data_IF_059542993155
#
_entry.id   IF_059542993155
#
_cell.length_a   1.000
_cell.length_b   1.000
_cell.length_c   1.000
_cell.angle_alpha   90.00
_cell.angle_beta   90.00
_cell.angle_gamma   90.00
#
_symmetry.space_group_name_H-M   'P 1'
#
loop_
_entity.id
_entity.type
_entity.pdbx_description
1 polymer ?
#
# COMPACT_ATOMS: atom_id res chain seq x y z
N UNK A 1 -15.15 5.20 34.42
CA UNK A 1 -15.45 6.09 33.40
C UNK A 1 -14.65 7.37 33.01
N UNK A 2 -13.56 8.01 33.48
CA UNK A 2 -12.47 8.84 33.77
C UNK A 2 -11.73 8.43 32.95
N UNK A 3 -11.25 7.33 32.20
CA UNK A 3 -10.15 6.70 31.44
C UNK A 3 -10.93 6.85 29.54
N UNK A 4 -12.47 6.59 29.58
CA UNK A 4 -13.23 7.05 28.62
C UNK A 4 -13.34 8.51 27.70
N UNK A 5 -12.85 9.60 28.76
CA UNK A 5 -13.04 10.97 28.35
C UNK A 5 -11.25 11.42 27.46
N UNK A 6 -11.01 10.26 27.58
CA UNK A 6 -9.51 10.77 26.39
C UNK A 6 -10.00 10.88 24.59
N UNK A 7 -9.54 12.00 23.99
CA UNK A 7 -9.80 11.62 22.86
C UNK A 7 -9.40 10.53 22.00
N UNK A 8 -8.31 9.72 22.33
CA UNK A 8 -8.09 8.70 21.54
C UNK A 8 -8.90 7.72 21.94
N UNK A 9 -9.80 7.35 23.11
CA UNK A 9 -10.00 6.19 23.90
C UNK A 9 -11.23 6.33 22.89
N UNK A 10 -12.50 7.80 22.82
CA UNK A 10 -13.62 7.91 22.60
C UNK A 10 -13.33 7.39 20.85
N UNK A 11 -12.37 8.51 19.83
CA UNK A 11 -12.29 7.62 18.28
C UNK A 11 -11.97 6.22 18.57
N UNK A 12 -11.05 5.48 19.18
CA UNK A 12 -10.77 3.89 18.97
C UNK A 12 -12.55 3.37 19.14
N UNK A 13 -13.20 3.28 20.17
CA UNK A 13 -14.62 2.94 20.15
C UNK A 13 -15.10 3.44 19.56
N UNK A 14 -15.16 4.82 17.99
CA UNK A 14 -15.80 5.02 17.34
C UNK A 14 -15.48 4.56 15.98
N UNK A 15 -14.25 4.24 15.81
CA UNK A 15 -13.40 3.46 15.22
C UNK A 15 -13.98 1.72 14.92
N UNK A 16 -14.17 1.26 16.45
CA UNK A 16 -14.69 -0.19 16.34
C UNK A 16 -15.99 -0.20 15.94
N UNK A 17 -17.14 0.40 16.06
CA UNK A 17 -18.34 0.52 15.67
C UNK A 17 -18.15 0.82 14.08
N UNK A 18 -17.27 1.92 13.38
CA UNK A 18 -17.69 1.62 12.38
C UNK A 18 -17.18 0.02 11.41
N UNK A 19 -15.66 -0.18 12.15
CA UNK A 19 -15.59 -1.69 11.74
C UNK A 19 -16.14 -2.84 11.87
N UNK A 20 -16.84 -3.02 12.24
CA UNK A 20 -17.93 -3.92 12.75
C UNK A 20 -19.08 -3.50 12.17
N UNK A 21 -19.84 -2.52 12.24
CA UNK A 21 -20.90 -2.34 10.90
C UNK A 21 -20.35 -2.58 9.47
N UNK A 22 -19.22 -2.17 9.19
CA UNK A 22 -18.95 -2.23 7.99
C UNK A 22 -18.39 -3.59 7.42
N UNK A 23 -17.39 -4.56 8.01
CA UNK A 23 -16.59 -5.48 8.13
C UNK A 23 -17.92 -6.85 8.69
N UNK A 24 -18.27 -6.93 9.62
CA UNK A 24 -18.94 -7.71 10.34
C UNK A 24 -20.50 -8.08 10.31
N UNK A 25 -21.27 -7.26 9.86
CA UNK A 25 -22.52 -7.28 10.17
C UNK A 25 -23.11 -7.33 8.29
N UNK A 26 -24.37 -7.89 8.48
CA UNK A 26 -24.55 -7.73 7.15
C UNK A 26 -24.90 -6.67 6.14
N UNK A 27 -24.74 -6.49 4.51
CA UNK A 27 -24.49 -7.68 4.45
C UNK A 27 -22.86 -7.93 3.91
N UNK A 28 -22.13 -9.32 3.81
CA UNK A 28 -20.86 -8.96 3.75
C UNK A 28 -20.20 -7.97 2.67
N UNK A 29 -19.23 -7.52 2.94
CA UNK A 29 -18.37 -6.45 2.25
C UNK A 29 -16.58 -7.19 2.39
N UNK A 30 -16.49 -7.64 1.04
CA UNK A 30 -14.74 -7.98 0.73
C UNK A 30 -14.78 -7.36 -0.49
N UNK A 31 -13.42 -7.72 -1.21
CA UNK A 31 -13.35 -7.24 -2.66
C UNK A 31 -12.85 -8.57 -3.40
N UNK A 32 -13.73 -9.12 -4.00
CA UNK A 32 -13.49 -9.65 -5.53
C UNK A 32 -12.17 -10.25 -5.77
N UNK A 33 -11.53 -11.46 -6.22
CA UNK A 33 -10.45 -11.63 -6.83
C UNK A 33 -9.99 -11.16 -7.98
N UNK A 34 -9.06 -11.23 -8.43
CA UNK A 34 -8.38 -10.62 -9.69
C UNK A 34 -7.10 -11.51 -10.08
N UNK A 35 -7.14 -12.50 -9.14
CA UNK A 35 -6.36 -13.53 -9.55
C UNK A 35 -4.79 -13.54 -8.84
N UNK A 36 -4.59 -12.36 -8.05
CA UNK A 36 -3.69 -12.53 -6.98
C UNK A 36 -4.01 -13.26 -5.66
N UNK A 37 -4.74 -13.41 -5.19
CA UNK A 37 -5.12 -14.57 -4.03
C UNK A 37 -4.17 -15.61 -4.25
N UNK A 38 -4.16 -16.06 -4.80
CA UNK A 38 -3.27 -17.51 -5.24
C UNK A 38 -2.18 -17.67 -4.65
N UNK A 39 -1.10 -16.35 -4.71
CA UNK A 39 0.11 -15.99 -4.27
C UNK A 39 -0.30 -16.01 -2.80
N UNK A 40 -1.46 -15.76 -1.68
CA UNK A 40 -1.20 -15.89 -0.50
C UNK A 40 -1.57 -17.32 0.11
N UNK A 41 -3.17 -18.06 -0.49
CA UNK A 41 -3.80 -19.04 -0.83
C UNK A 41 -2.28 -20.50 -0.83
N UNK A 42 -1.81 -20.53 -1.83
CA UNK A 42 -0.83 -21.23 -2.11
C UNK A 42 0.29 -21.67 -0.76
N UNK A 43 0.78 -20.16 -0.23
CA UNK A 43 1.25 -19.91 0.94
C UNK A 43 0.77 -20.58 1.87
N UNK A 44 0.02 -20.25 2.42
CA UNK A 44 -0.80 -20.26 3.70
C UNK A 44 -2.07 -21.61 3.82
N UNK A 45 -1.90 -22.17 2.68
CA UNK A 45 -2.74 -23.68 2.69
C UNK A 45 -4.04 -23.50 2.74
N UNK A 46 -4.64 -22.52 1.99
CA UNK A 46 -6.09 -21.84 1.64
C UNK A 46 -6.48 -22.28 -0.20
N UNK A 47 -7.69 -22.80 -0.15
CA UNK A 47 -8.30 -22.92 -1.32
C UNK A 47 -9.45 -22.08 -1.64
N UNK A 48 -10.01 -21.69 -3.04
CA UNK A 48 -11.31 -21.74 -2.76
C UNK A 48 -12.33 -22.40 -1.72
N UNK A 49 -13.25 -22.45 -1.47
CA UNK A 49 -14.13 -22.96 -0.85
C UNK A 49 -15.10 -23.61 -2.14
N UNK A 50 -15.77 -23.44 -3.13
CA UNK A 50 -16.40 -23.90 -4.03
C UNK A 50 -15.53 -24.42 -5.45
N UNK A 51 -15.54 -25.38 -5.39
CA UNK A 51 -14.51 -26.14 -6.77
C UNK A 51 -15.43 -25.96 -8.36
N UNK A 52 -16.51 -25.85 -8.26
CA UNK A 52 -17.73 -25.71 -9.31
C UNK A 52 -18.16 -24.15 -9.35
N UNK A 53 -17.21 -22.99 -9.26
CA UNK A 53 -17.98 -21.47 -9.05
C UNK A 53 -16.81 -21.48 -10.68
N UNK A 54 -17.71 -21.26 -11.57
CA UNK A 54 -17.42 -20.48 -12.63
C UNK A 54 -16.26 -19.50 -12.70
N UNK A 55 -15.42 -18.82 -13.36
CA UNK A 55 -14.73 -18.38 -13.61
C UNK A 55 -15.05 -16.90 -13.20
N UNK A 56 -15.94 -16.01 -13.67
CA UNK A 56 -16.45 -15.24 -13.81
C UNK A 56 -16.90 -14.95 -11.97
N UNK A 57 -17.19 -15.86 -11.34
CA UNK A 57 -17.92 -15.57 -10.38
C UNK A 57 -16.20 -15.55 -9.14
N UNK A 58 -15.49 -16.74 -9.58
CA UNK A 58 -14.45 -16.24 -8.65
C UNK A 58 -13.81 -15.94 -8.65
N UNK A 59 -13.41 -15.14 -10.14
CA UNK A 59 -12.56 -14.23 -10.26
C UNK A 59 -14.00 -12.79 -10.68
N UNK A 60 -13.48 -11.63 -10.25
CA UNK A 60 -13.99 -9.77 -10.36
C UNK A 60 -15.48 -9.73 -9.99
N UNK A 61 -16.13 -10.91 -10.29
CA UNK A 61 -17.91 -10.57 -10.24
C UNK A 61 -18.27 -10.09 -7.92
N UNK A 62 -17.68 -11.33 -7.58
CA UNK A 62 -17.88 -11.98 -6.21
C UNK A 62 -16.73 -11.89 -5.28
N UNK A 63 -17.16 -11.18 -4.01
CA UNK A 63 -15.94 -11.60 -3.34
C UNK A 63 -16.30 -12.72 -2.04
N UNK A 64 -15.57 -13.37 -1.26
CA UNK A 64 -15.60 -14.21 -1.00
C UNK A 64 -15.55 -14.40 0.79
N UNK A 65 -16.08 -14.69 1.49
CA UNK A 65 -15.87 -15.13 2.88
C UNK A 65 -15.55 -16.24 2.91
N UNK A 66 -15.64 -17.40 2.48
CA UNK A 66 -15.03 -19.01 2.96
C UNK A 66 -14.35 -18.99 1.94
N UNK A 67 -12.83 -19.88 2.55
CA UNK A 67 -12.16 -20.40 1.76
C UNK A 67 -11.45 -22.07 2.77
N UNK A 68 -11.66 -23.03 1.45
CA UNK A 68 -11.17 -24.28 1.65
C UNK A 68 -10.43 -24.68 2.49
N UNK A 69 -9.89 -25.39 3.59
CA UNK A 69 -7.85 -25.77 3.91
C UNK A 69 -7.32 -26.23 2.94
N UNK A 70 -6.15 -26.04 2.82
CA UNK A 70 -5.51 -26.95 2.17
C UNK A 70 -3.63 -26.92 2.29
N UNK A 71 -3.35 -28.33 2.34
CA UNK A 71 -1.93 -28.18 2.59
C UNK A 71 -0.68 -26.68 2.24
N UNK A 72 0.26 -26.50 3.51
CA UNK A 72 0.83 -25.23 3.55
C UNK A 72 2.06 -25.86 1.93
N UNK A 73 2.07 -24.25 2.00
CA UNK A 73 3.45 -24.05 1.20
C UNK A 73 3.45 -25.13 -0.11
N UNK A 74 2.12 -25.31 -0.23
CA UNK A 74 2.16 -25.46 -2.30
C UNK A 74 3.01 -24.81 -3.17
N UNK A 75 2.66 -23.32 -2.84
CA UNK A 75 3.53 -22.50 -3.52
C UNK A 75 4.09 -21.92 -2.35
N UNK A 76 5.56 -20.44 -2.86
CA UNK A 76 5.48 -19.66 -1.92
C UNK A 76 5.99 -18.23 -2.20
N UNK A 77 5.00 -17.08 -1.69
CA UNK A 77 5.17 -15.82 -2.55
C UNK A 77 5.76 -15.28 -1.06
N UNK A 78 6.94 -15.11 -1.12
CA UNK A 78 7.31 -14.02 0.14
C UNK A 78 6.75 -12.84 0.16
N UNK A 79 5.79 -13.02 1.71
CA UNK A 79 5.09 -11.48 2.31
C UNK A 79 5.64 -11.57 3.44
N UNK A 80 5.24 -10.36 4.27
CA UNK A 80 4.60 -9.99 5.41
C UNK A 80 3.62 -10.55 5.93
N UNK A 81 3.01 -10.50 5.01
CA UNK A 81 0.76 -10.79 5.37
C UNK A 81 1.42 -12.18 5.96
N UNK A 82 2.19 -13.52 5.22
CA UNK A 82 1.72 -14.55 5.53
C UNK A 82 1.74 -15.04 7.22
N UNK A 83 2.63 -13.95 8.01
CA UNK A 83 2.56 -14.04 9.51
C UNK A 83 1.16 -13.61 9.82
N UNK A 84 0.18 -12.81 9.62
CA UNK A 84 -1.15 -12.27 9.60
C UNK A 84 -2.10 -12.89 8.89
N UNK A 85 -1.68 -13.82 7.53
CA UNK A 85 -2.88 -14.80 7.32
C UNK A 85 -2.98 -16.31 8.43
N UNK A 86 -1.29 -17.05 8.67
CA UNK A 86 -1.19 -18.09 9.29
C UNK A 86 -1.97 -18.20 11.15
N UNK A 87 -1.73 -17.27 11.35
CA UNK A 87 -2.36 -16.66 12.87
C UNK A 87 -3.90 -17.13 12.54
N UNK A 88 -4.57 -16.32 12.30
CA UNK A 88 -6.36 -16.64 11.99
C UNK A 88 -6.41 -17.72 11.10
N UNK A 89 -5.79 -18.32 10.37
CA UNK A 89 -5.81 -19.81 9.99
C UNK A 89 -5.96 -20.94 10.69
N UNK A 90 -4.93 -20.71 11.63
CA UNK A 90 -4.35 -21.96 12.78
C UNK A 90 -6.20 -21.92 13.81
N UNK A 91 -6.47 -20.59 14.41
CA UNK A 91 -7.23 -20.19 15.03
C UNK A 91 -8.51 -20.62 14.09
N UNK A 92 -8.74 -20.12 12.91
CA UNK A 92 -9.97 -20.82 12.31
C UNK A 92 -10.17 -22.27 12.06
N UNK A 93 -9.09 -22.82 11.97
CA UNK A 93 -9.01 -24.50 11.70
C UNK A 93 -9.64 -25.06 13.30
N UNK A 94 -9.31 -24.55 14.76
CA UNK A 94 -9.68 -24.76 15.65
C UNK A 94 -11.36 -24.75 16.29
N UNK A 95 -11.86 -23.82 15.44
CA UNK A 95 -13.02 -23.40 15.75
C UNK A 95 -13.84 -23.76 14.89
N UNK A 96 -13.61 -23.42 13.42
CA UNK A 96 -14.19 -23.55 12.09
C UNK A 96 -13.50 -24.80 11.52
N UNK A 97 -13.72 -25.88 11.30
CA UNK A 97 -12.45 -26.92 10.87
C UNK A 97 -13.25 -27.00 9.37
N UNK A 98 -13.99 -26.77 9.06
CA UNK A 98 -15.07 -27.26 7.44
C UNK A 98 -14.69 -25.85 6.55
N UNK A 99 -14.01 -24.61 7.48
CA UNK A 99 -13.55 -23.52 5.99
C UNK A 99 -13.00 -22.37 7.05
N UNK A 100 -12.30 -22.11 6.39
CA UNK A 100 -11.65 -20.34 7.06
C UNK A 100 -12.32 -19.30 6.30
N UNK A 101 -12.61 -18.88 7.66
CA UNK A 101 -13.76 -17.71 7.20
C UNK A 101 -12.56 -16.28 7.52
N UNK A 102 -12.88 -15.35 6.32
CA UNK A 102 -12.11 -14.23 6.14
C UNK A 102 -12.39 -13.29 6.66
N UNK A 103 -13.15 -13.12 7.49
CA UNK A 103 -13.42 -12.22 8.81
C UNK A 103 -12.44 -12.67 9.89
N UNK A 104 -12.06 -13.33 9.96
CA UNK A 104 -10.60 -13.35 10.99
C UNK A 104 -9.94 -12.70 10.74
N UNK A 105 -9.18 -12.43 9.41
CA UNK A 105 -8.17 -11.74 8.78
C UNK A 105 -8.85 -11.04 8.88
N UNK A 106 -9.61 -10.24 8.62
CA UNK A 106 -10.56 -8.91 9.01
C UNK A 106 -10.36 -8.13 9.71
N UNK A 107 -10.41 -9.04 11.34
CA UNK A 107 -10.94 -8.60 12.94
C UNK A 107 -8.77 -8.13 13.30
N UNK A 108 -7.84 -9.09 12.49
CA UNK A 108 -6.32 -8.97 12.78
C UNK A 108 -6.02 -7.49 11.88
N UNK A 109 -6.52 -7.18 10.99
CA UNK A 109 -6.49 -6.09 10.27
C UNK A 109 -7.18 -4.73 11.18
N UNK A 110 -8.52 -5.45 11.61
CA UNK A 110 -9.00 -4.00 11.92
C UNK A 110 -8.34 -3.33 13.23
N UNK A 111 -8.04 -4.61 14.04
CA UNK A 111 -7.18 -4.14 15.19
C UNK A 111 -6.27 -3.14 15.51
N UNK A 112 -5.22 -4.17 14.12
CA UNK A 112 -4.04 -3.23 13.81
C UNK A 112 -4.15 -1.56 13.41
N UNK A 113 -5.54 -0.79 12.78
CA UNK A 113 -5.23 -0.23 12.15
C UNK A 113 -6.05 0.80 13.23
N UNK A 114 -6.87 -0.11 14.45
CA UNK A 114 -7.22 0.83 15.79
C UNK A 114 -5.99 0.99 16.63
N UNK A 115 -4.80 -0.01 16.86
CA UNK A 115 -3.79 0.50 17.19
C UNK A 115 -3.06 1.59 16.97
N UNK A 116 -2.74 1.39 15.46
CA UNK A 116 -2.26 2.65 14.82
C UNK A 116 -2.96 3.98 15.27
N UNK A 117 -4.07 4.37 14.80
CA UNK A 117 -5.06 5.03 15.11
C UNK A 117 -4.91 5.78 16.55
N UNK A 118 -5.37 4.88 17.52
CA UNK A 118 -4.70 5.09 18.75
C UNK A 118 -3.54 6.23 19.52
N UNK A 119 -2.89 5.39 18.72
CA UNK A 119 -1.30 5.54 19.01
C UNK A 119 -0.83 7.15 18.11
N UNK A 120 -1.23 7.34 16.68
CA UNK A 120 -1.57 8.55 16.32
C UNK A 120 -2.15 9.68 16.55
N UNK A 121 -3.30 9.25 17.20
CA UNK A 121 -4.08 10.53 17.92
C UNK A 121 -3.54 10.81 19.75
N UNK A 122 -3.22 9.65 20.14
CA UNK A 122 -2.67 10.05 21.57
C UNK A 122 -1.20 10.64 21.43
N UNK A 123 -0.23 10.24 20.66
CA UNK A 123 0.85 10.92 20.16
C UNK A 123 0.35 12.15 19.75
N UNK A 124 0.11 12.77 18.69
CA UNK A 124 -0.23 13.84 17.74
C UNK A 124 -1.10 14.91 18.25
N UNK A 125 -2.31 14.45 19.55
CA UNK A 125 -2.99 16.04 19.94
C UNK A 125 -2.45 16.72 20.54
N UNK A 126 -1.26 16.76 20.87
CA UNK A 126 -0.53 17.65 21.47
C UNK A 126 -0.75 17.97 23.21
N UNK A 127 -1.46 17.19 23.56
CA UNK A 127 -2.26 17.40 25.12
C UNK A 127 -3.65 18.06 24.47
N UNK A 128 -4.04 18.54 23.84
CA UNK A 128 -5.36 18.95 23.10
C UNK A 128 -6.60 18.43 23.03
N UNK A 129 -7.27 18.27 23.48
CA UNK A 129 -8.59 17.90 23.81
C UNK A 129 -8.84 17.78 22.18
N UNK A 130 -9.44 18.53 21.96
CA UNK A 130 -10.25 19.07 20.59
C UNK A 130 -9.24 18.77 19.21
N UNK A 131 -8.29 19.40 19.51
CA UNK A 131 -6.80 18.37 18.04
C UNK A 131 -6.74 17.06 18.43
N UNK A 132 -7.05 16.20 19.60
CA UNK A 132 -7.13 14.83 19.22
C UNK A 132 -8.72 14.47 18.49
N UNK A 133 -9.80 14.97 19.19
CA UNK A 133 -10.88 14.83 18.19
C UNK A 133 -10.84 14.98 17.00
N UNK A 134 -10.55 16.15 16.44
CA UNK A 134 -10.31 16.37 15.15
C UNK A 134 -9.25 15.57 13.74
N UNK A 135 -8.28 15.54 14.58
CA UNK A 135 -6.97 14.13 14.35
C UNK A 135 -7.94 13.05 14.01
N UNK A 136 -8.33 12.71 15.19
CA UNK A 136 -8.81 11.21 15.15
C UNK A 136 -10.18 11.36 13.88
N UNK A 137 -11.10 12.00 14.24
CA UNK A 137 -12.52 12.21 13.30
C UNK A 137 -11.42 12.29 11.67
N UNK A 138 -10.75 13.29 11.38
CA UNK A 138 -10.39 13.30 10.19
C UNK A 138 -9.56 11.58 9.54
N UNK A 139 -8.97 10.69 10.72
CA UNK A 139 -8.14 9.39 10.42
C UNK A 139 -9.63 8.36 9.70
N UNK A 140 -10.40 8.54 11.05
CA UNK A 140 -11.65 7.58 10.79
C UNK A 140 -12.26 8.29 9.34
N UNK A 141 -12.43 9.38 8.97
CA UNK A 141 -13.28 10.02 7.87
C UNK A 141 -12.17 9.20 6.54
N UNK A 142 -10.63 9.48 6.23
CA UNK A 142 -10.64 8.60 5.18
C UNK A 142 -9.74 7.80 5.34
N UNK A 143 -9.34 6.63 6.77
CA UNK A 143 -8.53 5.45 6.67
C UNK A 143 -9.73 4.34 7.08
N UNK A 144 -11.25 5.02 7.15
CA UNK A 144 -12.23 3.90 7.69
C UNK A 144 -13.15 3.90 6.59
N UNK A 145 -12.94 4.60 5.46
CA UNK A 145 -13.59 4.58 4.60
C UNK A 145 -13.35 3.36 3.95
N UNK A 146 -14.80 2.73 2.98
CA UNK A 146 -15.02 1.13 2.59
C UNK A 146 -13.97 0.93 1.36
N UNK A 147 -13.85 2.21 0.67
CA UNK A 147 -12.59 2.29 -0.21
C UNK A 147 -11.60 1.59 0.37
N UNK A 148 -11.08 1.86 1.50
CA UNK A 148 -9.88 1.45 2.39
C UNK A 148 -10.63 -0.29 3.15
N UNK A 149 -11.71 -0.05 3.50
CA UNK A 149 -11.51 -1.61 4.43
C UNK A 149 -12.45 -2.32 3.85
N UNK A 150 -12.45 -2.74 2.43
CA UNK A 150 -13.49 -3.47 2.02
C UNK A 150 -12.10 -4.27 1.93
N UNK A 151 -10.83 -4.14 1.47
CA UNK A 151 -9.73 -4.98 1.39
C UNK A 151 -9.34 -5.90 2.42
N UNK A 152 -9.95 -5.67 4.10
CA UNK A 152 -9.71 -6.35 5.24
C UNK A 152 -9.94 -7.64 4.92
N UNK A 153 -11.49 -7.92 4.35
CA UNK A 153 -12.04 -8.95 4.11
C UNK A 153 -11.69 -10.11 2.66
N UNK A 154 -10.00 -9.61 2.45
CA UNK A 154 -9.56 -9.88 1.10
C UNK A 154 -8.07 -10.63 1.49
N UNK A 155 -7.78 -11.42 0.51
CA UNK A 155 -6.14 -11.72 0.32
C UNK A 155 -5.31 -11.13 -0.40
N UNK A 156 -5.81 -10.21 -0.57
CA UNK A 156 -4.48 -8.68 -0.87
C UNK A 156 -3.57 -8.50 -0.02
N UNK A 157 -2.48 -8.14 -0.42
CA UNK A 157 -1.25 -6.92 0.16
C UNK A 157 -1.68 -5.60 1.03
N UNK A 158 -2.51 -5.41 0.18
CA UNK A 158 -3.01 -3.91 0.53
C UNK A 158 -3.17 -3.46 1.92
N UNK A 159 -4.05 -4.33 2.79
CA UNK A 159 -4.25 -3.90 4.22
C UNK A 159 -3.16 -4.05 4.81
N UNK A 160 -1.83 -4.90 4.66
CA UNK A 160 -0.36 -4.84 5.54
C UNK A 160 0.29 -3.60 5.19
N UNK A 161 0.10 -3.20 3.96
CA UNK A 161 0.99 -1.88 3.36
C UNK A 161 -0.11 -0.67 4.52
N UNK A 162 -1.44 -0.92 4.47
CA UNK A 162 -1.79 0.45 4.77
C UNK A 162 -1.62 0.71 6.37
N UNK A 163 -1.48 -0.86 7.08
CA UNK A 163 -1.64 -0.56 8.47
C UNK A 163 -0.68 -0.39 9.19
N UNK A 164 0.57 -0.94 8.61
CA UNK A 164 1.93 -0.53 8.56
C UNK A 164 2.63 0.37 7.95
N UNK A 165 2.34 0.80 7.43
CA UNK A 165 2.32 2.47 7.01
C UNK A 165 2.09 3.46 8.13
N UNK A 166 0.74 3.40 8.45
CA UNK A 166 0.47 4.22 9.63
C UNK A 166 0.86 3.97 10.95
N UNK A 167 1.29 2.71 11.15
CA UNK A 167 1.75 2.37 12.60
C UNK A 167 3.35 2.74 12.63
N UNK A 168 3.73 2.52 11.33
CA UNK A 168 5.50 2.80 10.85
C UNK A 168 5.44 4.13 11.74
N UNK A 169 4.46 5.25 11.17
CA UNK A 169 5.08 6.81 11.10
C UNK A 169 4.18 7.13 12.93
N UNK A 170 2.95 6.21 13.07
CA UNK A 170 2.76 6.74 14.55
C UNK A 170 3.60 6.36 15.75
N UNK A 171 4.26 5.56 15.42
CA UNK A 171 5.73 5.01 16.37
C UNK A 171 7.14 5.61 16.03
N UNK A 172 7.55 6.14 14.99
CA UNK A 172 8.41 6.83 14.15
C UNK A 172 8.35 8.36 15.20
N UNK A 173 7.17 8.60 14.60
CA UNK A 173 7.38 10.12 15.00
C UNK A 173 6.64 10.02 16.91
N UNK A 174 6.38 9.11 17.39
CA UNK A 174 6.47 8.82 19.31
C UNK A 174 7.85 8.73 19.48
N UNK A 175 8.63 8.30 18.87
CA UNK A 175 9.96 8.01 19.61
C UNK A 175 10.71 9.42 19.40
N UNK A 176 10.78 9.89 18.21
CA UNK A 176 11.27 11.40 17.96
C UNK A 176 10.91 12.62 18.89
N UNK A 177 9.41 12.38 19.98
CA UNK A 177 9.28 13.54 20.80
C UNK A 177 9.51 12.68 22.01
N UNK A 178 10.57 11.93 22.55
CA UNK A 178 11.41 10.99 23.39
C UNK A 178 11.99 11.84 23.81
N UNK A 179 12.39 12.48 25.29
CA UNK A 179 13.83 13.01 25.73
C UNK A 179 14.75 11.51 25.52
N UNK A 180 14.23 10.47 25.70
CA UNK A 180 15.03 9.64 25.80
C UNK A 180 14.77 8.26 25.25
N UNK A 181 14.37 8.21 24.03
CA UNK A 181 13.41 7.01 23.13
C UNK A 181 14.29 5.84 23.74
N UNK A 182 13.51 4.35 24.00
CA UNK A 182 14.01 3.00 24.72
C UNK A 182 14.11 2.38 23.26
N UNK A 183 14.83 1.32 23.16
CA UNK A 183 15.46 0.31 22.29
C UNK A 183 14.05 -0.82 21.94
N UNK A 184 13.12 -0.81 23.22
CA UNK A 184 12.20 -1.77 22.73
C UNK A 184 11.19 -0.84 22.01
N UNK A 185 10.94 0.38 22.06
CA UNK A 185 10.44 1.71 21.17
C UNK A 185 10.86 1.59 19.55
N UNK A 186 12.38 1.49 19.61
CA UNK A 186 13.04 1.20 18.05
C UNK A 186 13.10 0.05 17.74
N UNK A 187 12.60 -1.35 18.14
CA UNK A 187 12.38 -2.92 17.81
C UNK A 187 11.15 -2.67 17.13
N UNK A 188 9.99 -2.23 17.84
CA UNK A 188 8.74 -2.18 17.83
C UNK A 188 8.33 -1.28 15.99
N UNK A 189 9.36 -0.34 15.46
CA UNK A 189 9.27 0.96 14.58
C UNK A 189 9.51 -0.47 14.12
N UNK A 190 10.88 -0.95 13.82
CA UNK A 190 11.44 -1.61 12.92
C UNK A 190 10.96 -3.12 12.51
N UNK A 191 10.04 -3.60 13.45
CA UNK A 191 9.08 -4.39 13.26
C UNK A 191 7.96 -4.04 12.57
N UNK A 192 7.44 -2.69 12.68
CA UNK A 192 6.55 -2.10 11.67
C UNK A 192 7.37 -1.40 10.29
N UNK A 193 8.78 -1.25 9.95
CA UNK A 193 9.05 -1.14 8.89
C UNK A 193 9.51 -2.50 7.97
N UNK A 194 9.77 -3.17 8.56
CA UNK A 194 9.67 -4.28 8.11
C UNK A 194 8.76 -5.12 7.85
N UNK A 195 7.45 -4.88 8.17
CA UNK A 195 6.27 -5.64 8.06
C UNK A 195 5.60 -4.44 6.23
N UNK A 196 6.18 -3.44 6.28
CA UNK A 196 5.74 -2.57 5.70
C UNK A 196 6.32 -2.79 4.69
N UNK A 197 8.12 -2.74 4.02
CA UNK A 197 8.62 -2.77 3.33
C UNK A 197 8.16 -4.61 2.79
N UNK A 198 8.33 -5.28 3.53
CA UNK A 198 8.44 -6.51 2.94
C UNK A 198 6.53 -7.28 2.87
N UNK A 199 5.65 -6.47 2.74
CA UNK A 199 4.47 -6.43 2.22
C UNK A 199 4.04 -6.91 0.96
N UNK A 200 4.72 -6.55 0.09
CA UNK A 200 4.88 -6.06 -1.60
C UNK A 200 6.16 -6.19 -1.96
N UNK A 201 7.00 -6.81 -3.22
CA UNK A 201 7.63 -6.88 -3.53
C UNK A 201 8.21 -5.47 -4.17
N UNK A 202 7.02 -4.42 -4.70
CA UNK A 202 6.78 -3.35 -4.97
C UNK A 202 7.35 -2.27 -3.97
N UNK A 203 6.68 -2.63 -2.51
CA UNK A 203 7.55 -1.72 -1.40
C UNK A 203 8.86 -2.19 -0.74
N UNK A 204 9.34 -2.81 -1.67
CA UNK A 204 10.89 -2.92 -1.51
C UNK A 204 11.71 -1.39 -1.04
N UNK A 205 12.05 -0.74 -2.26
CA UNK A 205 12.58 0.54 -2.04
C UNK A 205 12.20 1.46 -0.78
N UNK A 206 11.07 1.28 -0.06
CA UNK A 206 10.73 2.07 0.75
C UNK A 206 11.68 1.75 2.33
N UNK A 207 11.98 0.55 2.14
CA UNK A 207 12.67 -0.14 2.88
C UNK A 207 14.40 0.06 3.03
N UNK A 208 14.72 0.98 1.72
CA UNK A 208 16.34 1.56 1.79
C UNK A 208 16.08 3.05 2.06
N UNK A 209 14.85 3.53 2.09
CA UNK A 209 14.68 4.91 2.43
C UNK A 209 14.42 4.82 4.01
N UNK A 210 13.73 3.88 4.61
CA UNK A 210 14.29 3.57 6.30
C UNK A 210 14.94 3.36 6.60
N UNK A 211 16.24 2.57 5.76
CA UNK A 211 17.53 2.31 6.78
C UNK A 211 18.32 3.78 6.60
N UNK A 212 17.91 4.96 5.58
CA UNK A 212 18.64 6.33 6.01
C UNK A 212 17.74 7.02 7.34
N UNK A 213 16.43 6.69 7.43
CA UNK A 213 16.12 6.86 8.79
C UNK A 213 16.87 6.29 9.89
N UNK A 214 16.90 4.99 9.90
CA UNK A 214 17.27 4.34 10.84
C UNK A 214 19.05 5.14 11.46
N UNK A 215 19.76 5.18 10.05
CA UNK A 215 20.56 5.93 10.71
C UNK A 215 20.74 7.36 11.08
N UNK A 216 19.77 7.96 11.28
CA UNK A 216 19.33 9.36 11.36
C UNK A 216 18.94 9.08 13.07
N UNK A 217 18.14 7.95 13.15
CA UNK A 217 17.98 7.97 14.92
C UNK A 217 18.63 7.56 15.62
N UNK A 218 19.85 7.19 14.91
CA UNK A 218 20.91 6.80 15.64
C UNK A 218 22.08 8.27 15.68
N UNK A 219 21.37 9.25 15.30
CA UNK A 219 22.11 10.25 16.05
C UNK A 219 21.46 10.93 17.23
N UNK A 220 19.84 10.37 17.67
CA UNK A 220 19.15 10.46 18.52
C UNK A 220 20.03 9.87 20.21
N UNK A 221 20.10 10.79 21.35
CA UNK A 221 20.12 10.14 22.81
C UNK A 221 19.30 9.12 23.19
N UNK A 222 19.02 8.27 22.57
CA UNK A 222 18.42 6.61 23.32
C UNK A 222 19.03 6.02 24.17
N UNK A 223 18.45 5.10 25.10
CA UNK A 223 18.45 4.83 26.31
C UNK A 223 19.68 3.03 26.40
N UNK A 224 20.24 3.16 26.58
CA UNK A 224 21.44 2.01 26.56
C UNK A 224 22.08 1.95 25.24
N UNK A 225 21.89 0.82 24.20
CA UNK A 225 22.56 0.44 22.93
C UNK A 225 21.44 1.59 21.90
N UNK A 226 21.54 2.22 22.24
CA UNK A 226 20.16 2.88 21.17
C UNK A 226 21.13 2.49 19.62
N UNK A 227 22.25 3.95 19.93
CA UNK A 227 22.98 3.49 18.59
C UNK A 227 23.61 2.62 17.39
N UNK A 228 23.92 1.72 18.76
CA UNK A 228 24.60 0.49 18.03
C UNK A 228 23.24 -0.41 17.51
N UNK A 229 21.71 -0.33 17.64
CA UNK A 229 21.04 -1.44 17.55
C UNK A 229 20.20 -0.19 16.54
N UNK A 230 19.66 1.06 16.25
CA UNK A 230 19.64 2.12 15.35
C UNK A 230 20.63 1.57 13.71
N UNK A 231 22.21 2.10 13.98
CA UNK A 231 22.88 1.35 13.15
C UNK A 231 22.85 -0.11 12.99
N UNK A 232 22.54 -1.14 13.61
CA UNK A 232 22.44 -2.93 12.91
C UNK A 232 20.67 -2.76 12.43
N UNK A 233 19.84 -2.17 12.58
CA UNK A 233 18.54 -2.22 11.80
C UNK A 233 18.34 -1.25 11.00
N UNK A 234 19.14 -0.39 10.74
CA UNK A 234 19.34 0.42 9.41
C UNK A 234 19.95 -0.74 8.08
N UNK A 235 21.06 -1.63 8.82
CA UNK A 235 21.73 -2.29 7.92
C UNK A 235 21.09 -3.27 7.57
N UNK A 236 20.39 -3.96 8.50
CA UNK A 236 19.51 -5.50 8.03
C UNK A 236 17.92 -4.84 7.12
N UNK A 237 17.47 -3.73 7.71
CA UNK A 237 16.37 -3.13 6.36
C UNK A 237 16.74 -2.87 5.25
N UNK A 238 18.07 -2.06 5.09
CA UNK A 238 18.98 -2.42 3.80
C UNK A 238 19.33 -3.54 3.11
N UNK A 239 19.41 -4.95 3.41
CA UNK A 239 20.15 -6.01 3.40
C UNK A 239 18.91 -6.33 2.76
N UNK A 240 17.45 -6.71 3.43
CA UNK A 240 16.09 -7.37 3.32
C UNK A 240 15.65 -6.48 2.11
N UNK A 241 15.91 -5.32 2.26
CA UNK A 241 15.03 -5.00 0.93
C UNK A 241 15.88 -5.28 -0.56
N UNK A 242 16.77 -5.04 -0.51
CA UNK A 242 18.31 -6.02 -1.62
C UNK A 242 17.37 -7.32 -1.88
N UNK A 243 17.28 -8.13 -0.62
CA UNK A 243 17.13 -9.53 -0.80
C UNK A 243 15.86 -9.50 -1.38
N UNK A 244 14.56 -9.11 -0.97
CA UNK A 244 13.22 -9.37 -0.93
C UNK A 244 12.87 -8.97 -3.04
N UNK A 245 13.95 -8.05 -3.52
CA UNK A 245 14.32 -7.59 -4.52
C UNK A 245 14.15 -8.60 -5.43
N UNK A 246 15.76 -8.96 -5.54
CA UNK A 246 16.69 -10.35 -5.77
C UNK A 246 16.38 -11.43 -5.80
N UNK A 247 15.54 -12.10 -4.60
CA UNK A 247 14.32 -13.01 -4.71
C UNK A 247 12.87 -13.33 -5.21
N UNK A 248 12.59 -11.92 -5.97
CA UNK A 248 11.37 -11.88 -6.49
C UNK A 248 11.00 -13.40 -7.12
N UNK A 249 10.32 -13.61 -7.24
CA UNK A 249 9.90 -14.88 -8.11
C UNK A 249 10.08 -14.92 -9.56
N UNK A 250 10.88 -15.48 -10.23
CA UNK A 250 10.82 -15.55 -12.28
C UNK A 250 9.90 -15.16 -12.83
N UNK A 251 8.68 -15.67 -12.72
CA UNK A 251 7.52 -15.86 -13.31
C UNK A 251 6.40 -14.43 -13.02
N UNK A 252 7.09 -13.93 -12.11
CA UNK A 252 6.31 -12.69 -11.59
C UNK A 252 6.95 -11.22 -12.20
N UNK A 253 8.72 -11.99 -12.36
CA UNK A 253 9.60 -11.06 -13.39
C UNK A 253 8.51 -11.11 -14.77
N UNK A 254 8.38 -12.02 -15.48
CA UNK A 254 8.46 -11.81 -16.33
C UNK A 254 6.80 -11.80 -16.29
N UNK A 255 5.50 -11.94 -16.06
CA UNK A 255 4.60 -11.27 -16.05
C UNK A 255 4.54 -10.18 -16.48
N UNK A 256 5.17 -9.23 -15.27
CA UNK A 256 6.01 -7.81 -15.08
C UNK A 256 6.47 -7.29 -15.78
N UNK A 257 7.77 -7.95 -16.59
CA UNK A 257 8.87 -7.16 -17.48
C UNK A 257 7.35 -7.14 -18.85
N UNK A 258 6.13 -8.10 -19.36
CA UNK A 258 5.54 -8.07 -20.55
C UNK A 258 4.68 -6.79 -20.38
N UNK A 259 4.16 -6.98 -19.21
CA UNK A 259 3.43 -6.10 -19.10
C UNK A 259 3.77 -4.49 -19.42
N UNK A 260 5.40 -4.10 -19.27
CA UNK A 260 5.86 -3.14 -18.59
C UNK A 260 6.19 -2.68 -19.84
N UNK A 261 6.56 -3.28 -20.97
CA UNK A 261 7.52 -3.31 -22.25
C UNK A 261 5.84 -2.99 -23.21
N UNK A 262 5.19 -3.75 -22.79
CA UNK A 262 3.80 -4.33 -24.61
C UNK A 262 3.07 -3.28 -24.14
N UNK A 263 2.27 -3.36 -22.63
CA UNK A 263 1.27 -2.64 -22.31
C UNK A 263 1.45 -1.70 -21.36
N UNK A 264 2.72 -1.19 -21.06
CA UNK A 264 3.10 0.25 -20.86
C UNK A 264 3.89 1.03 -21.94
N UNK A 265 4.82 0.93 -22.23
CA UNK A 265 6.04 1.56 -23.34
C UNK A 265 5.21 1.50 -24.59
N UNK A 266 4.95 0.46 -25.25
CA UNK A 266 4.42 0.12 -26.61
C UNK A 266 3.13 0.48 -26.57
N UNK A 267 2.19 0.64 -25.60
CA UNK A 267 0.88 1.02 -25.54
C UNK A 267 0.46 2.46 -26.20
N UNK A 268 -0.29 2.60 -27.05
CA UNK A 268 -0.51 4.33 -27.76
C UNK A 268 0.87 4.85 -28.03
N UNK A 269 2.06 4.09 -28.47
CA UNK A 269 2.96 4.78 -28.79
C UNK A 269 3.26 5.60 -30.27
N UNK A 270 3.63 6.72 -30.54
CA UNK A 270 3.42 7.22 -31.47
C UNK A 270 4.70 6.57 -32.54
N UNK A 271 5.36 5.77 -32.14
CA UNK A 271 6.74 4.75 -32.88
C UNK A 271 6.98 3.91 -32.21
N UNK A 272 6.03 2.62 -32.02
CA UNK A 272 6.49 1.38 -31.22
C UNK A 272 7.61 0.59 -32.18
N UNK A 273 8.12 1.07 -33.09
CA UNK A 273 9.27 0.17 -33.91
C UNK A 273 10.62 0.90 -33.50
N UNK A 274 10.82 2.54 -33.41
CA UNK A 274 11.56 3.18 -32.73
C UNK A 274 11.65 2.91 -31.31
N UNK A 275 10.77 2.35 -30.34
CA UNK A 275 10.77 2.14 -29.24
C UNK A 275 11.51 0.78 -28.68
N UNK A 276 11.13 -0.13 -29.22
CA UNK A 276 11.24 -0.92 -29.88
C UNK A 276 12.69 -1.26 -29.86
N UNK A 277 13.17 -0.57 -31.02
CA UNK A 277 15.07 -0.42 -31.53
C UNK A 277 15.90 -0.15 -30.09
N UNK A 278 15.02 0.92 -29.19
CA UNK A 278 15.80 1.47 -28.10
C UNK A 278 16.00 1.38 -26.90
N UNK A 279 14.85 -0.22 -27.39
CA UNK A 279 14.81 -1.54 -26.25
C UNK A 279 15.78 -2.66 -26.53
N UNK A 280 16.16 -2.66 -27.63
CA UNK A 280 17.08 -3.19 -28.42
C UNK A 280 16.18 -4.82 -28.27
N UNK A 281 15.27 -4.56 -28.67
CA UNK A 281 13.64 -5.67 -29.30
C UNK A 281 13.48 -6.01 -30.72
N UNK A 282 13.49 -6.94 -31.41
CA UNK A 282 13.01 -7.43 -32.43
C UNK A 282 12.12 -6.88 -33.03
N UNK A 283 11.80 -5.92 -33.93
CA UNK A 283 10.78 -5.39 -34.53
C UNK A 283 9.27 -6.21 -34.74
N UNK A 284 9.39 -7.54 -35.29
CA UNK A 284 8.64 -8.27 -34.92
C UNK A 284 7.65 -8.82 -33.70
N UNK A 285 8.08 -7.82 -32.70
CA UNK A 285 6.99 -7.90 -31.40
C UNK A 285 5.91 -6.31 -31.36
N UNK A 286 6.11 -6.31 -32.43
CA UNK A 286 5.54 -4.69 -32.62
C UNK A 286 3.82 -5.15 -32.34
N UNK A 287 3.59 -6.26 -32.72
CA UNK A 287 2.50 -6.89 -33.05
C UNK A 287 1.57 -7.45 -31.75
N UNK A 288 2.31 -6.96 -30.72
CA UNK A 288 1.99 -6.96 -29.26
C UNK A 288 1.93 -5.67 -28.33
N UNK A 289 2.19 -4.79 -28.89
CA UNK A 289 1.67 -3.30 -28.74
C UNK A 289 0.91 -3.34 -28.06
N UNK A 290 0.24 -2.81 -26.95
CA UNK A 290 -1.22 -2.67 -26.77
C UNK A 290 -1.86 -3.65 -25.54
N UNK A 291 -0.82 -4.96 -25.86
CA UNK A 291 -1.41 -6.49 -25.33
C UNK A 291 -1.16 -6.50 -23.95
N UNK A 292 -1.97 -6.63 -22.82
CA UNK A 292 -1.66 -7.13 -21.93
C UNK A 292 -1.33 -8.94 -21.54
N UNK A 293 -0.76 -9.46 -20.19
CA UNK A 293 -0.07 -11.09 -20.23
C UNK A 293 -1.18 -11.60 -19.96
N UNK A 294 -2.30 -11.29 -19.46
CA UNK A 294 -3.36 -11.97 -19.55
C UNK A 294 -4.14 -12.28 -20.40
N UNK A 295 -4.59 -11.37 -21.75
CA UNK A 295 -4.68 -11.36 -22.79
C UNK A 295 -5.12 -12.31 -23.44
N UNK A 296 -5.68 -13.61 -23.54
CA UNK A 296 -6.03 -14.53 -24.76
C UNK A 296 -5.60 -14.33 -26.31
N UNK A 297 -6.21 -13.02 -26.97
CA UNK A 297 -6.20 -12.84 -28.17
C UNK A 297 -4.90 -11.90 -29.15
N UNK A 298 -4.27 -12.68 -28.19
CA UNK A 298 -2.76 -12.06 -28.83
C UNK A 298 -2.19 -12.81 -30.10
N UNK A 299 -1.32 -11.72 -30.94
CA UNK A 299 -0.73 -12.19 -32.17
C UNK A 299 0.17 -13.25 -32.03
N UNK A 300 1.19 -12.94 -31.18
CA UNK A 300 2.26 -14.04 -30.36
C UNK A 300 1.62 -14.29 -28.88
N UNK A 301 2.01 -15.62 -28.89
CA UNK A 301 1.20 -15.94 -27.14
C UNK A 301 2.24 -15.97 -26.18
N UNK A 302 1.77 -15.30 -25.30
CA UNK A 302 2.66 -14.89 -24.00
C UNK A 302 3.63 -16.59 -23.11
N UNK A 303 3.32 -17.68 -23.60
CA UNK A 303 4.08 -18.64 -23.61
C UNK A 303 4.84 -19.26 -24.80
N UNK A 304 4.84 -18.45 -25.26
CA UNK A 304 5.91 -18.68 -27.24
C UNK A 304 7.50 -18.77 -26.91
N UNK A 305 8.02 -20.12 -26.96
CA UNK A 305 8.34 -20.36 -26.78
C UNK A 305 9.71 -18.88 -27.39
N UNK A 306 9.60 -18.70 -28.57
CA UNK A 306 10.51 -17.75 -29.13
C UNK A 306 10.48 -15.86 -28.51
N UNK A 307 9.75 -16.38 -27.70
CA UNK A 307 9.30 -14.97 -26.47
C UNK A 307 10.80 -14.60 -25.46
N UNK A 308 11.22 -16.03 -25.28
CA UNK A 308 12.46 -16.18 -24.75
C UNK A 308 13.39 -15.74 -24.81
N UNK A 309 14.01 -16.02 -26.13
CA UNK A 309 15.06 -15.62 -27.04
C UNK A 309 15.32 -14.16 -27.52
N UNK A 310 13.45 -13.38 -28.11
CA UNK A 310 13.74 -12.34 -28.47
C UNK A 310 13.46 -11.22 -27.42
N UNK A 311 13.00 -11.82 -26.16
CA UNK A 311 12.23 -10.46 -25.50
C UNK A 311 12.75 -10.66 -23.68
N UNK A 312 12.60 -12.09 -22.88
CA UNK A 312 12.90 -12.19 -21.45
C UNK A 312 14.26 -12.33 -21.17
N UNK A 313 15.03 -12.88 -22.50
CA UNK A 313 16.52 -12.60 -22.45
C UNK A 313 17.10 -11.82 -22.74
N UNK A 314 16.73 -10.66 -23.21
CA UNK A 314 16.91 -9.41 -24.31
C UNK A 314 16.95 -7.62 -23.47
N UNK A 315 16.12 -8.13 -22.39
CA UNK A 315 15.31 -6.49 -21.93
C UNK A 315 15.28 -6.94 -20.61
N UNK A 316 15.18 -5.76 -19.37
CA UNK A 316 15.13 -6.26 -17.94
C UNK A 316 14.74 -5.15 -17.95
N UNK A 317 14.26 -5.07 -16.38
CA UNK A 317 13.78 -3.58 -15.62
C UNK A 317 14.43 -2.44 -15.44
N UNK A 318 15.75 -3.12 -15.58
CA UNK A 318 17.32 -1.73 -15.53
C UNK A 318 17.14 -0.95 -16.73
N UNK A 319 16.84 -2.12 -17.92
CA UNK A 319 16.74 -1.47 -19.44
C UNK A 319 15.62 -0.56 -19.54
N UNK A 320 14.65 -1.11 -18.96
CA UNK A 320 13.18 -0.14 -19.23
C UNK A 320 13.14 1.09 -18.16
N UNK A 321 14.23 1.58 -17.20
CA UNK A 321 14.44 2.90 -16.46
C UNK A 321 15.51 3.48 -17.61
N UNK A 322 16.50 3.01 -18.04
CA UNK A 322 17.21 3.59 -19.22
C UNK A 322 16.57 3.71 -19.79
N UNK A 323 15.56 3.38 -20.47
CA UNK A 323 14.54 3.92 -21.80
C UNK A 323 13.74 5.22 -21.48
N UNK A 324 13.26 5.12 -20.41
CA UNK A 324 12.52 6.35 -20.16
C UNK A 324 13.36 7.70 -19.30
N UNK A 325 14.95 7.31 -19.10
CA UNK A 325 15.81 8.29 -19.29
C UNK A 325 16.20 9.05 -20.33
N UNK A 326 16.37 8.09 -21.20
CA UNK A 326 16.54 8.61 -22.55
C UNK A 326 15.33 9.29 -23.32
N UNK A 327 14.26 8.36 -22.63
CA UNK A 327 12.95 9.41 -23.72
C UNK A 327 11.88 9.34 -22.60
N UNK A 328 12.24 11.01 -21.94
CA UNK A 328 11.45 11.46 -20.83
C UNK A 328 9.92 11.57 -20.75
N UNK A 329 9.62 11.64 -22.36
CA UNK A 329 8.08 11.98 -22.96
C UNK A 329 7.33 10.90 -22.69
N UNK A 330 7.64 9.83 -22.56
CA UNK A 330 7.12 8.28 -22.65
C UNK A 330 6.74 8.19 -20.95
N UNK A 331 7.81 8.51 -20.26
CA UNK A 331 7.33 8.22 -19.05
C UNK A 331 6.64 9.31 -18.68
N UNK A 332 6.55 10.60 -19.13
CA UNK A 332 5.21 11.60 -18.84
C UNK A 332 4.23 11.09 -19.07
N UNK A 333 4.13 10.61 -20.54
CA UNK A 333 2.78 10.01 -20.36
C UNK A 333 2.36 8.83 -19.85
N UNK A 334 2.95 7.84 -19.27
CA UNK A 334 2.81 6.88 -18.60
C UNK A 334 2.75 7.40 -16.78
N UNK A 335 3.01 8.77 -16.23
CA UNK A 335 2.58 9.66 -15.40
C UNK A 335 1.56 9.86 -15.30
N UNK A 336 1.17 10.49 -16.82
CA UNK A 336 -0.33 11.17 -16.78
C UNK A 336 -1.33 9.83 -16.77
N UNK A 337 -1.27 8.97 -17.78
CA UNK A 337 -1.92 7.40 -17.40
C UNK A 337 -2.27 7.14 -15.65
N UNK A 338 -1.02 7.15 -15.22
CA UNK A 338 -0.94 6.92 -13.45
C UNK A 338 -1.83 8.13 -12.92
N UNK A 339 -2.02 9.15 -12.89
CA UNK A 339 -2.28 10.14 -12.63
C UNK A 339 -4.11 10.34 -12.55
N UNK A 340 -4.44 10.26 -14.30
CA UNK A 340 -6.01 9.48 -14.62
C UNK A 340 -6.32 8.60 -13.15
N UNK A 341 -5.43 7.48 -12.88
CA UNK A 341 -5.64 6.53 -12.21
C UNK A 341 -5.88 6.55 -10.43
N UNK A 342 -5.05 7.82 -10.41
CA UNK A 342 -4.60 7.55 -8.75
C UNK A 342 -5.25 8.10 -7.50
N UNK A 343 -6.79 8.32 -7.68
CA UNK A 343 -7.53 9.20 -7.27
C UNK A 343 -8.42 7.70 -6.84
N UNK A 344 -8.56 7.02 -7.38
CA UNK A 344 -9.00 5.73 -7.13
C UNK A 344 -9.16 4.40 -5.86
N UNK A 345 -9.14 4.46 -4.85
CA UNK A 345 -9.00 3.72 -4.04
C UNK A 345 -8.73 2.24 -3.93
N UNK A 346 -9.60 2.11 -4.75
CA UNK A 346 -10.25 0.30 -5.00
C UNK A 346 -10.23 0.25 -6.38
N UNK A 347 -10.01 -1.00 -7.14
CA UNK A 347 -11.09 -1.22 -8.58
C UNK A 347 -12.13 -0.95 -8.52
N UNK A 348 -12.74 -0.29 -9.16
CA UNK A 348 -14.50 -0.02 -10.14
C UNK A 348 -14.80 -1.74 -10.01
N UNK A 349 -13.77 -2.33 -10.73
CA UNK A 349 -14.35 -3.63 -11.04
C UNK A 349 -14.53 -5.11 -10.79
N UNK A 350 -14.24 -5.18 -9.19
CA UNK A 350 -13.79 -5.69 -8.39
C UNK A 350 -15.24 -5.93 -7.47
N UNK A 351 -15.93 -6.91 -7.58
CA UNK A 351 -17.30 -7.12 -6.88
C UNK A 351 -16.84 -7.12 -5.40
N UNK A 352 -17.75 -6.20 -4.29
CA UNK A 352 -17.24 -6.27 -3.25
C UNK A 352 -18.32 -7.25 -2.01
N UNK A 353 -19.64 -7.93 -2.49
CA UNK A 353 -20.25 -8.88 -2.09
C UNK A 353 -20.42 -10.04 -2.63
N UNK A 354 -20.81 -11.16 -1.80
CA UNK A 354 -20.72 -12.36 -2.18
C UNK A 354 -22.00 -12.64 -2.77
N UNK A 355 -22.06 -13.72 -4.03
CA UNK A 355 -23.29 -14.50 -4.64
C UNK A 355 -24.43 -14.48 -3.87
N UNK A 356 -24.24 -14.64 -2.82
CA UNK A 356 -25.73 -15.19 -1.47
C UNK A 356 -26.47 -14.06 -1.12
N UNK A 357 -25.38 -12.71 -1.53
CA UNK A 357 -26.33 -11.70 -0.75
C UNK A 357 -27.71 -11.17 -2.15
N UNK A 358 -27.40 -11.74 -3.53
CA UNK A 358 -28.14 -11.24 -4.34
C UNK A 358 -28.42 -9.76 -4.78
N UNK A 359 -27.49 -9.35 -5.18
CA UNK A 359 -26.65 -8.50 -5.95
C UNK A 359 -26.41 -8.47 -7.60
N UNK A 360 -26.42 -7.44 -8.01
CA UNK A 360 -25.50 -7.77 -9.20
C UNK A 360 -24.13 -7.70 -9.06
N UNK A 361 -23.93 -9.08 -10.38
CA UNK A 361 -22.14 -9.14 -10.39
C UNK A 361 -21.54 -7.76 -10.80
N UNK A 362 -20.20 -7.58 -9.95
CA UNK A 362 -19.57 -6.79 -9.86
C UNK A 362 -20.16 -5.79 -8.85
N UNK A 363 -20.73 -5.90 -7.99
CA UNK A 363 -21.34 -4.46 -7.58
C UNK A 363 -20.63 -4.41 -6.60
N UNK A 364 -20.25 -2.63 -6.01
CA UNK A 364 -19.69 -2.24 -5.51
C UNK A 364 -20.48 -1.69 -3.73
N UNK A 365 -19.76 -1.67 -2.76
CA UNK A 365 -20.45 -0.99 -1.84
C UNK A 365 -20.39 0.25 -1.20
N UNK A 366 -21.05 1.43 -1.32
CA UNK A 366 -21.11 2.64 -1.04
C UNK A 366 -21.24 3.20 0.26
N UNK A 367 -21.14 2.24 1.63
CA UNK A 367 -21.49 2.51 2.47
C UNK A 367 -20.07 2.90 2.69
N UNK A 368 -20.59 4.46 3.77
CA UNK A 368 -19.34 5.08 4.47
C UNK A 368 -18.29 5.25 3.12
N UNK A 369 -18.17 5.67 2.40
CA UNK A 369 -17.41 6.14 0.94
C UNK A 369 -17.22 7.40 0.68
N UNK A 370 -17.29 8.48 1.33
CA UNK A 370 -17.53 9.83 1.41
C UNK A 370 -16.44 10.30 0.91
N UNK A 371 -14.73 9.82 1.41
CA UNK A 371 -13.40 10.31 0.79
C UNK A 371 -12.73 9.27 0.01
N UNK A 372 -13.65 8.26 -0.96
CA UNK A 372 -13.23 7.48 -1.80
C UNK A 372 -14.47 8.40 -3.00
N UNK A 373 -15.45 8.71 -2.55
CA UNK A 373 -16.28 8.89 -3.71
C UNK A 373 -15.54 10.48 -4.21
N UNK A 374 -15.63 11.58 -2.82
CA UNK A 374 -14.92 12.68 -3.09
C UNK A 374 -13.92 12.45 -3.76
N UNK A 375 -13.08 11.86 -3.62
CA UNK A 375 -11.59 12.15 -4.02
C UNK A 375 -11.47 11.30 -5.76
N UNK A 376 -12.59 10.51 -6.04
CA UNK A 376 -12.68 9.86 -7.24
C UNK A 376 -13.28 11.04 -8.08
N UNK A 377 -13.90 11.88 -7.57
CA UNK A 377 -15.29 12.29 -8.27
C UNK A 377 -14.83 13.97 -8.35
N UNK A 378 -13.87 14.44 -7.64
CA UNK A 378 -13.86 16.18 -7.68
C UNK A 378 -12.31 16.08 -7.27
N UNK A 379 -11.41 15.81 -6.88
CA UNK A 379 -9.83 15.65 -6.74
C UNK A 379 -9.42 15.69 -8.32
N UNK A 380 -8.69 16.43 -8.86
CA UNK A 380 -7.61 16.44 -10.51
C UNK A 380 -7.03 15.21 -10.40
N UNK A 381 -7.66 14.89 -11.68
CA UNK A 381 -7.15 13.28 -11.69
C UNK A 381 -6.02 14.36 -13.08
N UNK A 382 -4.95 14.70 -12.56
CA UNK A 382 -3.72 15.26 -13.46
C UNK A 382 -2.74 15.23 -12.95
N UNK A 383 -1.65 14.85 -13.73
CA UNK A 383 0.06 15.41 -13.11
C UNK A 383 0.40 16.80 -12.60
N UNK A 384 -0.35 17.19 -13.37
CA UNK A 384 -0.04 19.15 -12.97
C UNK A 384 -0.53 19.33 -11.38
N UNK A 385 -1.71 18.62 -11.18
CA UNK A 385 -2.15 18.43 -9.61
C UNK A 385 -1.41 17.60 -8.57
N UNK A 386 -1.09 16.92 -9.00
CA UNK A 386 -0.09 15.89 -8.19
C UNK A 386 0.89 16.51 -8.17
N UNK A 387 1.82 17.28 -9.05
CA UNK A 387 2.67 17.95 -8.95
C UNK A 387 3.09 19.07 -7.97
N UNK A 388 1.71 20.26 -7.76
CA UNK A 388 1.42 21.11 -6.99
C UNK A 388 1.20 20.53 -5.37
N UNK A 389 0.40 19.60 -5.49
CA UNK A 389 0.08 19.02 -4.10
C UNK A 389 1.62 18.24 -3.48
N UNK A 390 2.50 18.00 -4.41
CA UNK A 390 3.66 17.39 -3.36
C UNK A 390 4.49 18.52 -3.59
N UNK A 391 4.81 19.84 -3.79
CA UNK A 391 4.92 20.62 -3.91
C UNK A 391 5.12 21.39 -2.55
N UNK A 392 3.71 21.88 -2.34
CA UNK A 392 3.24 22.31 -1.21
C UNK A 392 3.08 21.65 -0.02
N UNK A 393 3.23 20.52 -0.20
CA UNK A 393 3.43 19.49 1.45
C UNK A 393 5.27 19.35 1.27
N UNK A 394 6.06 19.26 0.61
CA UNK A 394 7.31 19.21 0.99
C UNK A 394 7.56 20.24 1.69
N UNK A 395 7.23 21.65 0.59
CA UNK A 395 7.24 23.13 1.11
C UNK A 395 7.22 23.54 2.80
N UNK A 396 6.19 22.77 2.96
CA UNK A 396 5.97 22.68 4.28
C UNK A 396 6.62 21.89 5.34
N UNK A 397 7.05 20.46 4.91
CA UNK A 397 7.91 19.57 5.45
C UNK A 397 9.56 20.46 5.80
N UNK A 398 10.11 20.97 4.40
CA UNK A 398 11.12 21.74 4.70
C UNK A 398 11.42 23.03 5.43
N UNK A 399 9.98 23.46 5.17
CA UNK A 399 9.76 24.83 5.80
C UNK A 399 10.00 24.51 7.99
N UNK A 400 9.16 23.47 8.16
CA UNK A 400 9.35 22.76 9.70
C UNK A 400 10.68 22.21 9.96
N UNK A 401 11.42 21.51 8.67
CA UNK A 401 13.14 21.16 8.95
C UNK A 401 13.55 22.16 9.18
N UNK A 402 13.82 23.17 8.52
CA UNK A 402 14.49 24.32 8.84
C UNK A 402 14.32 25.12 9.63
N UNK A 403 13.22 25.46 10.24
CA UNK A 403 12.81 25.60 11.25
C UNK A 403 13.63 25.28 12.94
N UNK A 404 13.63 23.97 12.84
CA UNK A 404 14.00 22.92 13.83
C UNK A 404 15.55 23.14 14.21
N UNK A 405 15.88 23.60 15.28
CA UNK A 405 16.94 23.79 15.87
C UNK A 405 17.48 22.56 16.18
N UNK A 406 17.12 21.44 16.63
CA UNK A 406 17.56 20.48 17.93
C UNK A 406 17.13 19.43 16.57
N UNK A 407 17.73 18.17 17.00
CA UNK A 407 18.45 16.91 15.90
C UNK A 407 16.85 16.37 16.31
N UNK A 408 16.27 15.66 17.04
CA UNK A 408 14.83 15.39 17.03
C UNK A 408 13.95 16.29 16.39
N UNK A 409 13.61 17.60 16.23
CA UNK A 409 12.93 18.07 15.50
C UNK A 409 13.12 17.94 13.44
N UNK A 410 14.65 17.68 13.33
CA UNK A 410 14.99 17.07 12.44
C UNK A 410 14.61 15.93 11.52
N UNK A 411 14.87 15.18 12.57
CA UNK A 411 14.43 13.93 11.99
C UNK A 411 13.12 13.79 12.01
N UNK A 412 12.31 14.54 13.17
CA UNK A 412 11.03 14.53 12.67
C UNK A 412 10.33 15.07 11.35
N UNK A 413 10.74 16.10 10.91
CA UNK A 413 11.17 16.64 9.48
C UNK A 413 11.63 15.72 8.29
N UNK A 414 12.59 15.02 8.59
CA UNK A 414 13.09 13.49 7.55
C UNK A 414 12.65 12.67 7.66
N UNK A 415 11.80 11.93 8.74
CA UNK A 415 9.88 11.06 8.15
C UNK A 415 8.68 12.08 7.73
N UNK A 416 8.78 13.06 7.54
CA UNK A 416 7.65 13.80 7.28
C UNK A 416 7.83 13.98 5.89
N UNK A 417 9.31 14.18 5.42
CA UNK A 417 9.49 14.09 4.21
C UNK A 417 9.33 12.84 3.10
N UNK A 418 10.23 11.91 3.89
CA UNK A 418 10.27 10.35 3.73
C UNK A 418 8.50 9.88 3.66
N UNK A 419 7.56 10.01 4.11
CA UNK A 419 5.61 10.08 3.71
C UNK A 419 5.83 10.58 2.35
N UNK A 420 6.21 11.80 1.78
CA UNK A 420 5.63 12.21 0.47
C UNK A 420 6.85 11.61 -0.46
N UNK A 421 8.12 11.08 0.06
CA UNK A 421 9.06 10.03 -0.95
C UNK A 421 8.29 8.88 -1.33
N UNK A 422 7.76 8.22 -0.36
CA UNK A 422 7.18 6.78 -0.11
C UNK A 422 6.51 6.79 -1.24
N UNK A 423 5.00 7.76 -1.31
CA UNK A 423 4.34 8.30 -2.15
C UNK A 423 4.62 8.58 -3.87
N UNK A 424 5.81 8.73 -3.67
CA UNK A 424 6.75 9.30 -5.08
C UNK A 424 7.06 8.24 -5.57
N UNK A 425 7.65 6.89 -4.59
CA UNK A 425 8.03 5.83 -5.00
C UNK A 425 6.89 4.37 -5.28
N UNK A 426 5.65 4.70 -5.09
CA UNK A 426 4.55 4.19 -4.96
C UNK A 426 3.67 4.71 -6.32
N UNK A 427 3.89 5.69 -6.59
CA UNK A 427 3.58 6.33 -7.83
C UNK A 427 4.49 5.58 -9.22
N UNK A 428 5.90 5.81 -9.23
CA UNK A 428 6.52 5.07 -9.84
C UNK A 428 7.03 4.21 -10.09
N UNK A 429 7.15 3.37 -9.27
CA UNK A 429 7.38 1.98 -9.47
C UNK A 429 6.34 1.17 -10.21
N UNK A 430 5.12 0.54 -10.08
CA UNK A 430 3.93 0.75 -10.77
C UNK A 430 4.31 0.80 -12.37
N UNK A 431 4.60 2.22 -12.82
CA UNK A 431 4.71 2.71 -13.86
C UNK A 431 6.02 1.93 -14.22
N UNK A 432 7.02 1.84 -13.90
CA UNK A 432 8.79 0.68 -14.29
C UNK A 432 8.42 -0.92 -14.56
N UNK A 433 7.30 -1.10 -13.43
CA UNK A 433 7.35 -2.78 -13.45
C UNK A 433 6.00 -3.59 -13.47
N UNK A 434 5.17 -2.43 -13.95
CA UNK A 434 3.62 -3.46 -14.27
C UNK A 434 3.20 -2.49 -15.59
N UNK A 435 3.45 -1.42 -15.78
CA UNK A 435 3.22 -0.61 -16.81
C UNK A 435 2.29 0.06 -16.85
N UNK A 436 1.25 -0.03 -17.48
CA UNK A 436 -0.21 0.06 -17.33
C UNK A 436 -1.05 -1.11 -16.91
N UNK A 437 -0.81 -2.22 -16.56
CA UNK A 437 -2.06 -3.13 -16.37
C UNK A 437 -1.90 -2.62 -14.72
N UNK A 438 -3.66 -2.82 -14.51
CA UNK A 438 -3.81 -2.64 -13.35
C UNK A 438 -3.80 -1.82 -11.92
N UNK A 439 -3.32 -0.59 -13.05
CA UNK A 439 -2.98 0.46 -12.38
C UNK A 439 -3.46 0.98 -11.25
N UNK A 440 -4.76 1.76 -11.32
CA UNK A 440 -5.26 1.64 -10.27
C UNK A 440 -5.13 0.32 -8.80
N UNK A 441 -4.88 -0.49 -9.13
CA UNK A 441 -5.03 -1.32 -7.77
C UNK A 441 -3.45 -1.30 -7.14
N UNK A 442 -2.36 -1.31 -8.41
CA UNK A 442 -0.90 -0.50 -8.01
C UNK A 442 -0.77 0.95 -7.41
N UNK A 443 -1.28 1.45 -8.06
CA UNK A 443 -1.50 2.79 -7.08
C UNK A 443 -2.12 2.65 -5.53
N UNK A 444 -2.59 1.95 -4.75
CA UNK A 444 -2.92 1.45 -3.30
C UNK A 444 -2.11 2.18 -2.47
N UNK A 445 -0.96 1.97 -2.38
CA UNK A 445 0.50 2.67 -1.44
C UNK A 445 0.25 4.03 -1.85
N UNK A 446 0.64 4.83 -3.37
CA UNK A 446 0.20 6.00 -3.25
C UNK A 446 -0.88 6.60 -2.54
N UNK A 447 -1.94 5.66 -2.59
CA UNK A 447 -3.58 6.78 -2.35
C UNK A 447 -3.05 6.68 -1.04
N UNK A 448 -2.86 5.52 0.09
CA UNK A 448 -2.30 5.41 1.25
C UNK A 448 -1.79 6.71 1.68
N UNK A 449 -0.18 7.07 0.95
CA UNK A 449 1.03 8.11 1.27
C UNK A 449 0.05 9.64 1.13
N UNK A 450 -0.65 9.60 -0.29
CA UNK A 450 -1.85 11.06 -0.41
C UNK A 450 -2.25 11.35 0.81
N UNK A 451 -3.14 10.16 1.04
CA UNK A 451 -4.51 10.77 2.28
C UNK A 451 -3.84 10.54 3.54
N UNK A 452 -2.28 10.15 3.95
CA UNK A 452 -1.46 10.90 5.20
C UNK A 452 -1.01 11.69 5.14
N UNK A 453 -0.62 12.44 3.71
CA UNK A 453 -0.31 13.59 3.51
C UNK A 453 -1.17 14.88 3.80
N UNK A 454 -2.37 14.47 3.29
CA UNK A 454 -3.78 15.39 3.71
C UNK A 454 -3.82 15.47 4.78
N UNK A 455 -4.03 14.15 5.71
CA UNK A 455 -4.55 13.64 7.17
C UNK A 455 -3.23 14.88 7.72
N UNK A 456 -1.65 14.69 7.60
CA UNK A 456 -0.89 15.63 8.44
C UNK A 456 -0.78 16.87 7.81
N UNK A 457 -0.90 17.56 6.33
CA UNK A 457 -1.45 19.19 6.67
C UNK A 457 -2.21 19.41 7.58
N UNK A 458 -3.98 18.75 7.28
CA UNK A 458 -4.66 19.19 8.11
C UNK A 458 -3.85 19.38 9.44
N UNK A 459 -3.56 18.17 10.47
CA UNK A 459 -2.97 18.55 11.80
C UNK A 459 -2.07 19.44 11.87
N UNK A 460 -1.63 19.75 10.88
CA UNK A 460 -0.72 20.87 10.69
C UNK A 460 -1.53 22.60 11.32
N UNK A 461 -2.18 22.48 10.44
CA UNK A 461 -3.11 23.56 10.22
C UNK A 461 -3.94 23.79 11.40
N UNK A 462 -4.32 22.94 11.97
CA UNK A 462 -5.00 22.54 13.61
C UNK A 462 -3.63 22.90 14.19
N UNK A 463 -2.78 22.53 14.52
CA UNK A 463 -2.02 23.23 15.42
C UNK A 463 -1.35 24.30 15.32
N UNK A 464 -1.21 25.16 14.35
CA UNK A 464 -0.81 26.57 14.14
C UNK A 464 -2.00 27.54 14.67
N UNK A 465 -3.58 27.04 14.58
CA UNK A 465 -4.51 27.85 14.55
C UNK A 465 -4.60 28.13 16.28
N UNK A 466 -4.29 26.69 16.81
CA UNK A 466 -4.27 26.23 18.47
C UNK A 466 -3.47 26.85 19.27
N UNK A 467 -2.32 27.47 18.13
CA UNK A 467 -0.74 27.88 19.09
C UNK A 467 -0.98 29.17 18.62
N UNK A 468 -2.19 29.64 17.87
CA UNK A 468 -2.23 31.20 17.75
C UNK A 468 -3.25 31.71 18.74
N UNK A 469 -4.16 31.43 18.84
CA UNK A 469 -5.63 31.59 19.59
C UNK A 469 -4.78 31.63 21.80
N UNK A 470 -3.90 30.65 21.56
CA UNK A 470 -3.19 30.71 23.41
C UNK A 470 -2.14 31.88 23.50
N UNK A 471 -2.12 32.68 22.18
CA UNK A 471 -1.06 34.04 22.57
C UNK A 471 -1.80 35.12 22.15
N UNK A 472 -2.98 35.49 22.57
CA UNK A 472 -3.53 36.51 22.75
C UNK A 472 -4.55 36.14 23.92
#
# INVERSE_FOLDING_TARGET
MKRLNKPENMILVLGLGIIIYLLFVRPFIGVADNGDFLRMMSTTGLNYYDAAESYADRFFNFSHSRFSYENLFKGFYPSSQIILVLIPRLIGGVFHGSYFDIRLLGAVYGLLLLGATWLLVKHNARGSYIAGLLLGGAILFVFYDIGYLAYFNSLFGEPVSMVFMLLTFAIGLRLTRMDRPTTKGLTVFFIAVLFLTCSKIQNAPIGIAFALIFLRFAALQGEGNWRKLALRFSAAIFLISILLYVTAPKDLKHINLYQTVFFGILNESPDVKGDLQDLGLPERLEVLAGTNYFQTDTAIKQDDPTLQADFYDQVSHKDVLFFYLKNPGRLIDNMKYAANNSMSIRPYYLGNYEKGENKPEGSLSYTYSVWSQFKNNHVPHTLGFLLVFYGVYFAGALFQYFRSRDIRGKVTGELMMLLGLIGIFSFLVPILGDGRADIGKHLFMFNVSFDMMVVTMFGWVLYKLAGTINLD
#
